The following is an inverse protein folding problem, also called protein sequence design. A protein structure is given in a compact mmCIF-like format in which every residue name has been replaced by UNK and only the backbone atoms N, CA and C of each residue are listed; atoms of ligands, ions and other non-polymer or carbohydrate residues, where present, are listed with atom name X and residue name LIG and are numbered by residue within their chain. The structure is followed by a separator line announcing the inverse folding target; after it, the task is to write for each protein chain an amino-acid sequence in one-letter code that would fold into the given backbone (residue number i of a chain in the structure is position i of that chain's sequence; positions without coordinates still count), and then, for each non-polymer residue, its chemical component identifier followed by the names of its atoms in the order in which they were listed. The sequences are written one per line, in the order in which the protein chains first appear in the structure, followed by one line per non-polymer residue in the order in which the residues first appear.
data_IF_140673153411
#
_entry.id   IF_140673153411
#
_cell.length_a   1.000
_cell.length_b   1.000
_cell.length_c   1.000
_cell.angle_alpha   90.00
_cell.angle_beta   90.00
_cell.angle_gamma   90.00
#
_symmetry.space_group_name_H-M   'P 1'
#
loop_
_entity.id
_entity.type
_entity.pdbx_description
1 polymer ?
#
# COMPACT_ATOMS: atom_id res chain seq x y z
N UNK A 1 53.49 -52.61 -14.20
CA UNK A 1 52.50 -51.27 -15.24
C UNK A 1 51.18 -51.05 -14.79
N UNK A 2 50.40 -51.92 -14.08
CA UNK A 2 48.93 -51.45 -13.27
C UNK A 2 49.20 -50.77 -11.89
N UNK A 3 50.19 -51.28 -11.35
CA UNK A 3 50.15 -50.63 -10.07
C UNK A 3 50.51 -48.81 -10.63
N UNK A 4 51.07 -48.47 -11.22
CA UNK A 4 51.68 -46.84 -11.31
C UNK A 4 50.30 -46.13 -11.95
N UNK A 5 49.13 -46.78 -12.30
CA UNK A 5 47.80 -45.94 -12.48
C UNK A 5 46.88 -46.08 -11.15
N UNK A 6 47.03 -46.72 -10.19
CA UNK A 6 46.23 -46.51 -9.01
C UNK A 6 46.98 -45.19 -8.14
N UNK A 7 47.86 -45.18 -8.06
CA UNK A 7 48.59 -44.37 -7.14
C UNK A 7 48.30 -42.59 -8.11
N UNK A 8 48.53 -42.12 -9.38
CA UNK A 8 47.82 -41.45 -10.25
C UNK A 8 46.41 -41.16 -10.18
N UNK A 9 45.85 -41.88 -9.73
CA UNK A 9 44.21 -41.66 -9.36
C UNK A 9 43.82 -41.02 -8.17
N UNK A 10 44.66 -41.62 -7.00
CA UNK A 10 44.09 -41.23 -5.84
C UNK A 10 45.02 -39.67 -5.46
N UNK A 11 46.18 -39.11 -5.96
CA UNK A 11 46.40 -37.77 -6.42
C UNK A 11 45.58 -36.59 -6.85
N UNK A 12 44.39 -37.23 -7.34
CA UNK A 12 43.22 -36.35 -8.07
C UNK A 12 42.37 -36.14 -6.92
N UNK A 13 42.33 -36.50 -6.03
CA UNK A 13 41.27 -36.13 -4.96
C UNK A 13 41.35 -35.87 -4.18
N UNK A 14 42.98 -35.41 -4.11
CA UNK A 14 43.70 -34.51 -3.02
C UNK A 14 42.71 -32.43 -3.54
N UNK A 15 42.30 -32.69 -4.42
CA UNK A 15 42.21 -31.56 -5.49
C UNK A 15 41.23 -30.31 -4.83
N UNK A 16 40.48 -31.17 -3.62
CA UNK A 16 39.34 -30.56 -3.37
C UNK A 16 38.91 -30.18 -1.64
N UNK A 17 40.19 -29.45 -1.17
CA UNK A 17 40.76 -28.42 -0.17
C UNK A 17 41.40 -27.56 -0.76
N UNK A 18 40.46 -26.67 -1.49
CA UNK A 18 40.40 -25.75 -1.90
C UNK A 18 39.80 -24.90 -0.72
N UNK A 19 40.83 -24.07 0.11
CA UNK A 19 40.85 -23.31 1.27
C UNK A 19 39.51 -21.80 0.89
N UNK A 20 38.97 -21.48 1.17
CA UNK A 20 37.82 -20.72 0.79
C UNK A 20 38.19 -19.15 0.68
N UNK A 21 38.78 -18.37 -0.57
CA UNK A 21 39.30 -17.21 -1.05
C UNK A 21 38.76 -16.54 -0.12
N UNK A 22 39.61 -15.56 0.11
CA UNK A 22 38.84 -14.35 0.92
C UNK A 22 38.09 -13.16 0.12
N UNK A 23 38.19 -13.06 -1.35
CA UNK A 23 37.14 -12.46 -2.48
C UNK A 23 35.72 -12.98 -2.19
N UNK A 24 35.66 -14.14 -1.94
CA UNK A 24 34.40 -15.05 -1.42
C UNK A 24 33.48 -14.64 -0.19
N UNK A 25 34.23 -13.92 0.64
CA UNK A 25 33.95 -13.52 1.91
C UNK A 25 33.27 -12.04 1.72
N UNK A 26 34.13 -10.82 1.06
CA UNK A 26 34.04 -10.23 0.40
C UNK A 26 33.07 -9.75 -0.27
N UNK A 27 32.37 -11.12 -1.38
CA UNK A 27 31.53 -10.78 -2.08
C UNK A 27 30.07 -11.07 -1.31
N UNK A 28 30.08 -11.73 -0.43
CA UNK A 28 29.12 -12.15 0.35
C UNK A 28 28.86 -10.51 1.46
N UNK A 29 29.43 -10.00 1.91
CA UNK A 29 29.10 -8.92 2.70
C UNK A 29 28.67 -7.63 1.16
N UNK A 30 29.54 -7.84 0.02
CA UNK A 30 28.94 -6.31 -0.94
C UNK A 30 27.25 -7.03 -1.35
N UNK A 31 27.55 -8.14 -1.22
CA UNK A 31 25.65 -8.49 -1.31
C UNK A 31 24.87 -8.92 -0.49
N UNK A 32 25.51 -8.38 0.89
CA UNK A 32 24.10 -7.69 2.11
C UNK A 32 23.96 -6.09 1.84
N UNK A 33 25.41 -5.71 1.54
CA UNK A 33 25.13 -4.05 0.77
C UNK A 33 24.21 -3.99 -0.25
N UNK A 34 24.08 -4.74 -1.15
CA UNK A 34 23.08 -4.59 -2.69
C UNK A 34 21.84 -5.12 -2.00
N UNK A 35 21.33 -5.87 -0.95
CA UNK A 35 20.13 -6.29 -1.00
C UNK A 35 19.39 -5.04 -0.26
N UNK A 36 20.29 -4.81 0.23
CA UNK A 36 19.86 -2.76 1.41
C UNK A 36 19.12 -1.86 0.41
N UNK A 37 19.75 -2.11 -1.20
CA UNK A 37 19.65 -1.03 -2.17
C UNK A 37 18.45 -1.91 -2.43
N UNK A 38 18.07 -2.41 -2.92
CA UNK A 38 17.09 -3.74 -3.88
C UNK A 38 16.12 -3.37 -3.00
N UNK A 39 15.83 -3.79 -1.68
CA UNK A 39 14.84 -3.71 -0.41
C UNK A 39 14.12 -2.35 -0.90
N UNK A 40 14.89 -1.10 -0.37
CA UNK A 40 14.43 0.15 -0.34
C UNK A 40 13.95 0.57 -1.99
N UNK A 41 14.70 -0.03 -3.20
CA UNK A 41 14.11 0.13 -4.22
C UNK A 41 12.66 -0.13 -4.51
N UNK A 42 12.52 -1.83 -4.11
CA UNK A 42 11.13 -2.14 -3.88
C UNK A 42 10.38 -1.63 -3.44
N UNK A 43 10.65 -1.14 -2.01
CA UNK A 43 9.56 -0.05 -1.24
C UNK A 43 9.32 1.37 -1.87
N UNK A 44 10.08 1.67 -2.33
CA UNK A 44 10.00 3.02 -2.95
C UNK A 44 8.76 2.52 -4.32
N UNK A 45 9.28 1.82 -4.82
CA UNK A 45 7.85 1.55 -5.66
C UNK A 45 6.61 1.26 -5.64
N UNK A 46 6.69 0.21 -4.82
CA UNK A 46 5.04 0.40 -3.78
C UNK A 46 4.78 1.54 -3.76
N UNK A 47 5.10 2.21 -2.62
CA UNK A 47 4.99 3.87 -2.39
C UNK A 47 4.47 4.65 -3.57
N UNK A 48 5.43 4.71 -4.21
CA UNK A 48 5.37 5.50 -5.71
C UNK A 48 3.76 5.13 -6.70
N UNK A 49 3.54 3.43 -6.42
CA UNK A 49 2.50 3.49 -6.80
C UNK A 49 1.02 3.37 -6.07
N UNK A 50 1.37 3.45 -5.11
CA UNK A 50 0.26 3.50 -3.81
C UNK A 50 -0.61 5.18 -3.98
N UNK A 51 0.64 5.78 -4.45
CA UNK A 51 0.70 7.47 -4.26
C UNK A 51 -0.52 7.54 -5.51
N UNK A 52 -0.28 7.12 -6.16
CA UNK A 52 -1.23 7.45 -7.60
C UNK A 52 -2.18 6.97 -7.66
N UNK A 53 -2.75 5.80 -6.89
CA UNK A 53 -3.73 5.18 -6.94
C UNK A 53 -4.81 5.74 -5.72
N UNK A 54 -4.02 6.05 -4.41
CA UNK A 54 -4.62 7.61 -3.54
C UNK A 54 -4.85 8.71 -4.37
N UNK A 55 -3.89 9.58 -5.23
CA UNK A 55 -4.63 10.36 -5.75
C UNK A 55 -5.68 10.42 -6.57
N UNK A 56 -5.71 8.68 -7.51
CA UNK A 56 -6.51 9.02 -8.52
C UNK A 56 -8.29 8.45 -7.33
N UNK A 57 -8.24 8.31 -6.37
CA UNK A 57 -9.24 8.62 -5.67
C UNK A 57 -9.28 9.77 -4.86
N UNK A 58 -8.85 10.62 -4.57
CA UNK A 58 -8.71 11.84 -4.40
C UNK A 58 -9.45 12.65 -5.59
N UNK A 59 -9.02 12.68 -6.82
CA UNK A 59 -9.54 13.31 -7.88
C UNK A 59 -11.21 12.70 -7.85
N UNK A 60 -11.05 11.38 -8.04
CA UNK A 60 -12.82 11.09 -7.79
C UNK A 60 -13.10 11.53 -6.97
N UNK A 61 -12.65 11.67 -5.88
CA UNK A 61 -13.72 12.52 -4.23
C UNK A 61 -13.89 13.93 -5.01
N UNK A 62 -13.28 14.39 -5.12
CA UNK A 62 -13.22 15.95 -5.12
C UNK A 62 -13.79 16.70 -6.77
N UNK A 63 -13.51 15.69 -8.01
CA UNK A 63 -14.17 16.44 -9.22
C UNK A 63 -15.42 15.79 -9.20
N UNK A 64 -15.36 14.04 -8.98
CA UNK A 64 -16.89 13.85 -9.33
C UNK A 64 -17.87 13.80 -7.99
N UNK A 65 -17.44 13.41 -7.13
CA UNK A 65 -18.28 12.96 -5.77
C UNK A 65 -18.43 14.09 -5.28
N UNK A 66 -17.77 14.70 -4.80
CA UNK A 66 -18.38 16.03 -3.77
C UNK A 66 -18.66 16.87 -4.48
N UNK A 67 -18.96 17.23 -5.79
CA UNK A 67 -19.59 18.43 -6.95
C UNK A 67 -21.21 17.82 -6.83
N UNK A 68 -21.30 16.64 -6.97
CA UNK A 68 -22.25 16.01 -7.12
C UNK A 68 -23.22 15.44 -5.04
N UNK A 69 -22.48 15.32 -4.79
CA UNK A 69 -23.13 15.76 -2.87
C UNK A 69 -23.35 17.39 -2.79
N UNK A 70 -22.68 18.08 -3.43
CA UNK A 70 -22.67 19.38 -2.97
C UNK A 70 -23.82 20.20 -3.78
N UNK A 71 -24.70 19.58 -4.64
CA UNK A 71 -25.45 20.29 -5.81
C UNK A 71 -26.74 19.95 -4.98
N UNK A 72 -26.79 18.44 -4.58
CA UNK A 72 -28.25 18.04 -3.74
C UNK A 72 -28.02 18.67 -2.44
N UNK A 73 -27.41 18.20 -2.01
CA UNK A 73 -26.62 19.39 -0.35
C UNK A 73 -27.37 20.38 -0.26
N UNK A 74 -26.93 21.63 -1.59
CA UNK A 74 -27.55 23.06 -1.23
C UNK A 74 -28.64 23.24 -1.64
N UNK A 75 -29.50 22.24 -2.60
CA UNK A 75 -31.18 22.06 -3.09
C UNK A 75 -31.81 21.93 -1.33
N UNK A 76 -31.79 20.63 -1.16
CA UNK A 76 -32.17 20.18 -0.32
C UNK A 76 -31.84 20.71 1.23
N UNK A 77 -30.57 21.54 1.33
CA UNK A 77 -30.67 22.48 2.60
C UNK A 77 -30.98 24.12 2.40
N UNK A 78 -31.40 24.16 1.19
CA UNK A 78 -31.94 25.33 1.18
C UNK A 78 -31.32 26.35 1.43
N UNK A 79 -30.13 26.22 1.14
CA UNK A 79 -28.68 27.21 1.74
C UNK A 79 -28.28 28.45 1.02
N UNK A 80 -29.21 28.46 -0.25
CA UNK A 80 -29.52 29.71 -0.79
C UNK A 80 -30.33 30.63 -0.16
N UNK A 81 -31.63 29.97 -0.06
CA UNK A 81 -32.58 30.48 0.60
C UNK A 81 -32.83 31.17 2.17
N UNK A 82 -31.45 30.46 3.05
CA UNK A 82 -30.84 30.49 3.96
C UNK A 82 -29.73 31.75 4.50
N UNK A 83 -28.99 31.75 3.65
CA UNK A 83 -27.89 32.85 3.19
C UNK A 83 -28.56 34.32 2.32
N UNK A 84 -29.83 34.33 2.11
CA UNK A 84 -30.55 35.21 1.30
C UNK A 84 -31.71 35.21 2.99
N UNK A 85 -31.15 34.90 3.86
CA UNK A 85 -32.51 35.00 4.92
C UNK A 85 -33.93 34.87 4.78
N UNK A 86 -34.54 34.08 3.47
CA UNK A 86 -35.46 33.86 3.26
C UNK A 86 -35.89 32.39 4.49
N UNK A 87 -35.57 31.65 4.77
CA UNK A 87 -35.41 30.79 5.66
C UNK A 87 -35.03 29.91 7.27
N UNK A 88 -35.21 29.63 7.85
CA UNK A 88 -34.12 29.00 9.12
C UNK A 88 -35.22 27.54 9.16
N UNK A 89 -33.90 26.86 9.77
CA UNK A 89 -34.17 25.31 10.09
C UNK A 89 -34.36 25.70 11.26
N UNK A 90 -36.03 24.87 11.84
CA UNK A 90 -36.28 25.06 12.87
C UNK A 90 -36.46 23.41 13.58
N UNK A 91 -35.51 23.63 14.33
CA UNK A 91 -35.57 22.42 15.25
C UNK A 91 -37.05 21.24 15.88
N UNK A 92 -37.76 22.20 16.31
CA UNK A 92 -39.21 22.08 16.87
C UNK A 92 -39.80 21.58 15.59
N UNK A 93 -39.81 21.87 14.35
CA UNK A 93 -40.90 21.01 13.87
C UNK A 93 -40.09 20.25 12.67
N UNK A 94 -38.87 19.95 12.91
CA UNK A 94 -37.97 19.74 11.69
C UNK A 94 -37.69 19.80 10.66
N UNK A 95 -38.12 20.50 9.92
CA UNK A 95 -38.35 21.59 8.88
C UNK A 95 -37.85 22.85 8.41
N UNK A 96 -37.91 23.40 7.51
CA UNK A 96 -37.45 24.66 7.17
C UNK A 96 -38.67 25.62 7.61
N UNK A 97 -38.11 26.69 7.87
CA UNK A 97 -39.72 28.04 7.80
C UNK A 97 -39.15 29.06 7.45
N UNK A 98 -40.12 30.08 6.89
CA UNK A 98 -40.06 31.01 6.46
C UNK A 98 -40.06 32.47 7.39
N UNK A 99 -39.10 32.98 7.30
CA UNK A 99 -38.91 34.08 8.05
C UNK A 99 -39.22 35.32 7.38
N UNK A 100 -39.86 36.50 7.92
CA UNK A 100 -40.65 37.74 7.69
C UNK A 100 -38.78 38.98 7.99
N UNK A 101 -38.09 38.54 9.36
CA UNK A 101 -37.47 39.53 9.30
C UNK A 101 -35.86 38.94 9.15
N UNK A 102 -35.13 39.03 8.46
CA UNK A 102 -33.49 38.30 8.65
C UNK A 102 -32.64 38.31 9.43
N UNK A 103 -32.47 37.42 10.34
CA UNK A 103 -31.34 37.36 11.35
C UNK A 103 -30.33 36.61 11.12
N UNK A 104 -28.74 37.62 10.93
CA UNK A 104 -27.67 37.04 10.29
C UNK A 104 -27.08 36.33 11.27
N UNK A 105 -27.42 36.19 12.42
CA UNK A 105 -26.61 35.11 13.68
C UNK A 105 -27.16 33.44 13.01
N UNK A 106 -28.47 33.53 12.98
CA UNK A 106 -29.21 32.11 12.65
C UNK A 106 -29.11 31.75 11.51
N UNK A 107 -28.75 32.73 10.08
CA UNK A 107 -28.51 32.77 9.08
C UNK A 107 -26.97 32.31 8.93
N UNK A 108 -25.94 32.66 9.65
CA UNK A 108 -24.78 32.40 9.36
C UNK A 108 -24.47 30.61 10.25
N UNK A 109 -25.32 30.54 11.77
CA UNK A 109 -25.13 29.48 11.84
C UNK A 109 -26.05 28.32 11.66
N UNK A 110 -26.83 28.41 10.87
CA UNK A 110 -27.72 27.08 10.09
C UNK A 110 -26.84 26.77 8.37
N UNK A 111 -25.91 27.48 7.98
CA UNK A 111 -25.12 27.24 7.01
C UNK A 111 -24.00 26.99 7.61
N UNK A 112 -23.45 27.54 8.51
CA UNK A 112 -22.14 26.61 9.75
C UNK A 112 -22.59 24.95 9.84
N UNK A 113 -23.98 24.93 10.21
CA UNK A 113 -23.81 23.70 10.85
C UNK A 113 -24.13 23.14 9.37
N UNK A 114 -24.58 23.19 8.02
CA UNK A 114 -24.53 22.58 6.85
C UNK A 114 -23.25 21.84 6.47
N UNK A 115 -22.24 23.31 6.44
CA UNK A 115 -21.18 23.06 6.13
C UNK A 115 -20.63 21.89 6.91
N UNK A 116 -20.84 21.91 8.26
CA UNK A 116 -20.42 21.07 8.76
C UNK A 116 -20.03 19.28 8.72
N UNK A 117 -22.00 19.33 8.51
CA UNK A 117 -22.17 18.08 8.33
C UNK A 117 -21.73 17.39 6.97
N UNK A 118 -21.81 18.08 5.99
CA UNK A 118 -21.29 17.93 4.94
C UNK A 118 -19.23 17.32 4.88
N UNK A 119 -18.99 18.67 5.57
CA UNK A 119 -17.40 18.45 6.21
C UNK A 119 -17.23 17.20 6.16
N UNK A 120 -18.00 16.26 7.22
CA UNK A 120 -18.29 14.96 8.08
C UNK A 120 -18.38 14.31 7.11
N UNK A 121 -19.48 14.27 6.12
CA UNK A 121 -19.73 12.94 5.03
C UNK A 121 -18.50 13.23 3.93
N UNK A 122 -17.85 14.16 3.71
CA UNK A 122 -16.94 14.04 3.23
C UNK A 122 -15.67 13.28 3.53
N UNK A 123 -15.20 13.61 4.25
CA UNK A 123 -14.10 13.20 5.10
C UNK A 123 -14.67 11.75 5.83
N UNK A 124 -16.04 11.35 6.06
CA UNK A 124 -16.38 9.76 5.47
C UNK A 124 -16.04 8.89 4.28
N UNK A 125 -16.33 9.39 3.63
CA UNK A 125 -16.60 8.91 2.22
C UNK A 125 -14.47 9.13 1.70
N UNK A 126 -14.03 10.01 2.16
CA UNK A 126 -12.69 9.68 1.58
C UNK A 126 -11.53 9.10 2.75
N UNK A 127 -12.48 8.44 4.10
CA UNK A 127 -12.09 7.29 4.53
C UNK A 127 -12.47 5.94 4.21
N UNK A 128 -13.63 6.10 3.48
CA UNK A 128 -13.77 4.66 2.80
C UNK A 128 -12.99 4.60 1.41
N UNK A 129 -12.81 5.38 0.58
CA UNK A 129 -12.10 5.55 -0.39
C UNK A 129 -10.50 5.16 -0.03
N UNK A 130 -9.48 5.95 0.80
CA UNK A 130 -8.34 5.73 1.42
C UNK A 130 -7.76 4.69 2.39
N UNK A 131 -8.28 4.53 3.10
CA UNK A 131 -7.90 3.82 4.31
C UNK A 131 -7.59 2.14 3.70
N UNK A 132 -8.54 1.66 2.85
CA UNK A 132 -8.38 0.38 2.35
C UNK A 132 -6.83 0.26 1.36
N UNK A 133 -6.37 1.19 0.52
CA UNK A 133 -5.08 1.55 -0.04
C UNK A 133 -3.96 1.71 1.11
N UNK A 134 -4.21 2.31 2.03
CA UNK A 134 -2.89 2.25 3.11
C UNK A 134 -2.94 1.34 3.71
N UNK A 135 -4.29 0.38 3.72
CA UNK A 135 -3.67 -1.47 4.49
C UNK A 135 -3.05 -1.93 3.67
N UNK A 136 -3.57 -1.95 2.53
CA UNK A 136 -2.88 -2.95 1.71
C UNK A 136 -0.99 -1.74 1.31
N UNK A 137 -0.89 -0.93 1.07
CA UNK A 137 0.15 -0.52 1.36
C UNK A 137 1.34 -0.91 2.62
N UNK A 138 0.57 -1.14 4.00
CA UNK A 138 1.40 -1.68 5.10
C UNK A 138 1.54 -2.94 4.69
N UNK A 139 1.05 -3.97 4.23
CA UNK A 139 0.95 -5.28 3.90
C UNK A 139 2.07 -5.45 3.42
N UNK A 140 2.11 -4.78 1.86
CA UNK A 140 3.09 -4.97 1.23
C UNK A 140 4.52 -4.06 1.49
N UNK A 141 4.39 -3.55 1.90
CA UNK A 141 6.10 -3.01 2.58
C UNK A 141 6.33 -4.22 3.91
N UNK A 142 5.47 -4.84 4.44
CA UNK A 142 6.26 -5.73 5.39
C UNK A 142 6.07 -7.36 4.58
N UNK A 143 5.59 -7.25 4.02
CA UNK A 143 5.91 -8.53 3.12
C UNK A 143 7.29 -8.83 2.39
N UNK A 144 7.32 -7.29 1.71
CA UNK A 144 8.72 -7.10 1.52
C UNK A 144 10.23 -6.96 2.17
N UNK A 145 9.85 -6.14 3.55
CA UNK A 145 10.79 -6.33 4.68
C UNK A 145 11.04 -7.58 5.49
N UNK A 146 9.94 -8.49 5.03
CA UNK A 146 10.30 -9.68 6.07
C UNK A 146 11.07 -10.74 4.93
N UNK A 147 10.26 -10.69 3.66
CA UNK A 147 11.57 -11.51 2.67
C UNK A 147 13.18 -11.15 2.54
N UNK A 148 13.29 -9.72 2.43
CA UNK A 148 14.84 -9.25 2.86
C UNK A 148 15.18 -9.98 3.70
N UNK A 149 14.48 -9.93 4.97
CA UNK A 149 15.02 -10.16 5.82
C UNK A 149 15.55 -11.70 6.06
N UNK A 150 14.37 -12.54 5.42
CA UNK A 150 14.76 -13.86 5.60
C UNK A 150 16.43 -14.19 4.33
N UNK A 151 16.11 -13.33 3.14
CA UNK A 151 17.25 -13.54 2.44
C UNK A 151 18.49 -13.28 3.18
N UNK A 152 18.55 -11.98 3.77
CA UNK A 152 19.99 -11.37 4.87
C UNK A 152 20.04 -12.47 5.77
N UNK A 153 19.11 -13.20 6.44
CA UNK A 153 19.66 -14.37 7.52
C UNK A 153 20.29 -15.08 6.86
N UNK A 154 19.97 -15.77 5.65
CA UNK A 154 20.47 -16.57 4.65
C UNK A 154 22.11 -16.39 4.83
N UNK A 155 22.38 -15.07 4.30
CA UNK A 155 23.14 -14.64 3.69
C UNK A 155 24.27 -14.65 4.89
N UNK A 156 23.79 -13.49 6.24
CA UNK A 156 24.35 -13.95 7.11
C UNK A 156 24.58 -15.71 7.90
N UNK A 157 24.43 -16.49 7.40
CA UNK A 157 24.75 -17.80 7.84
C UNK A 157 25.37 -18.83 6.76
N UNK A 158 25.38 -18.08 5.45
CA UNK A 158 26.20 -18.53 4.51
C UNK A 158 27.80 -17.77 4.91
N UNK A 159 27.74 -16.49 5.41
CA UNK A 159 29.54 -15.28 5.52
C UNK A 159 29.69 -15.82 6.95
N UNK A 160 28.78 -16.30 7.86
CA UNK A 160 29.36 -17.06 9.21
C UNK A 160 30.26 -18.11 8.94
N UNK A 161 29.49 -19.59 8.08
CA UNK A 161 29.72 -20.45 7.41
C UNK A 161 31.34 -20.32 6.43
N UNK A 162 31.09 -19.32 5.68
CA UNK A 162 32.55 -19.02 5.18
C UNK A 162 33.50 -18.65 6.15
N UNK A 163 33.10 -17.63 7.11
CA UNK A 163 34.26 -17.39 7.58
C UNK A 163 34.77 -18.23 8.75
N UNK A 164 33.59 -19.24 8.72
CA UNK A 164 34.28 -20.61 10.16
C UNK A 164 34.85 -21.67 9.39
N UNK A 165 34.75 -22.18 7.92
CA UNK A 165 35.39 -23.17 7.04
C UNK A 165 36.51 -22.40 6.90
N UNK A 166 37.05 -21.41 6.84
CA UNK A 166 38.27 -20.18 7.12
C UNK A 166 38.85 -20.43 8.00
N UNK A 167 38.31 -20.86 9.08
CA UNK A 167 39.01 -20.34 10.64
C UNK A 167 39.23 -22.56 11.35
N UNK A 168 38.40 -23.30 10.20
CA UNK A 168 38.55 -24.98 10.88
C UNK A 168 38.09 -25.37 9.98
N UNK A 169 38.49 -27.26 10.09
CA UNK A 169 37.73 -27.85 9.13
C UNK A 169 37.13 -28.86 9.79
N UNK A 170 35.60 -28.97 9.41
CA UNK A 170 34.54 -30.10 9.72
C UNK A 170 33.24 -29.99 9.58
N UNK A 171 32.13 -30.72 8.74
CA UNK A 171 31.06 -31.20 8.64
C UNK A 171 29.83 -30.67 8.95
N UNK A 172 28.74 -30.41 8.36
CA UNK A 172 27.96 -31.60 7.13
C UNK A 172 27.06 -30.36 6.82
N UNK A 173 26.19 -31.01 5.65
CA UNK A 173 25.43 -29.88 5.03
C UNK A 173 24.14 -30.48 5.01
N UNK A 174 23.50 -28.96 4.94
CA UNK A 174 21.82 -28.95 4.91
C UNK A 174 21.97 -27.04 4.58
N UNK A 175 21.05 -26.55 4.09
CA UNK A 175 20.17 -25.35 3.70
C UNK A 175 20.98 -24.79 2.19
N UNK A 176 20.31 -25.49 1.39
CA UNK A 176 20.26 -24.64 0.35
C UNK A 176 18.69 -24.62 -0.57
N UNK A 177 17.80 -24.61 0.70
CA UNK A 177 16.04 -24.69 -0.04
C UNK A 177 15.77 -23.06 0.31
N UNK A 178 16.40 -21.74 0.68
CA UNK A 178 15.61 -20.95 0.63
C UNK A 178 16.40 -19.31 -0.30
N UNK A 179 15.87 -18.93 -0.87
CA UNK A 179 15.94 -17.34 -1.28
C UNK A 179 16.10 -17.78 -2.98
N UNK A 180 14.67 -17.92 -4.30
CA UNK A 180 14.50 -17.73 -5.06
C UNK A 180 13.99 -16.02 -5.34
N UNK A 181 15.69 -15.27 -5.57
CA UNK A 181 14.95 -14.00 -6.25
C UNK A 181 14.42 -13.55 -6.91
N UNK A 182 13.95 -14.57 -8.13
CA UNK A 182 13.10 -14.70 -9.15
C UNK A 182 11.51 -14.37 -8.39
N UNK A 183 11.04 -15.28 -8.04
CA UNK A 183 10.00 -15.96 -7.14
C UNK A 183 9.31 -14.48 -6.27
N UNK A 184 10.57 -13.87 -6.01
CA UNK A 184 10.34 -12.33 -5.08
C UNK A 184 9.52 -11.53 -6.18
N UNK A 185 10.84 -11.18 -7.25
CA UNK A 185 10.06 -10.10 -8.40
C UNK A 185 8.88 -10.59 -8.89
N UNK A 186 8.40 -11.68 -8.99
CA UNK A 186 7.71 -12.21 -9.48
C UNK A 186 5.90 -12.01 -9.00
N UNK A 187 6.56 -12.63 -7.61
CA UNK A 187 5.25 -11.94 -6.25
C UNK A 187 4.95 -10.29 -6.40
N UNK A 188 5.86 -9.82 -6.13
CA UNK A 188 5.88 -8.22 -5.83
C UNK A 188 4.90 -7.85 -7.37
N UNK A 189 5.39 -7.99 -8.31
CA UNK A 189 4.76 -7.77 -9.54
C UNK A 189 3.36 -8.27 -9.97
N UNK A 190 2.91 -9.25 -9.31
CA UNK A 190 1.85 -10.09 -9.41
C UNK A 190 0.80 -9.46 -8.43
N UNK A 191 1.20 -9.05 -6.94
CA UNK A 191 0.48 -8.39 -6.09
C UNK A 191 0.57 -6.79 -6.70
N UNK A 192 1.25 -6.19 -7.09
CA UNK A 192 0.71 -4.70 -7.71
C UNK A 192 -0.05 -4.87 -8.74
N UNK A 193 0.40 -5.81 -9.87
CA UNK A 193 -0.91 -5.57 -10.54
C UNK A 193 -2.35 -6.15 -10.49
N UNK A 194 -2.46 -7.37 -9.41
CA UNK A 194 -3.54 -7.13 -9.08
C UNK A 194 -4.13 -6.40 -8.07
N UNK A 195 -3.78 -5.94 -6.95
CA UNK A 195 -4.00 -4.65 -6.72
C UNK A 195 -4.03 -3.54 -7.63
N UNK A 196 -3.63 -2.54 -8.82
CA UNK A 196 -3.96 -2.30 -9.06
C UNK A 196 -5.16 -2.62 -10.07
N UNK A 197 -5.50 -3.95 -10.39
CA UNK A 197 -6.66 -4.07 -11.29
C UNK A 197 -8.19 -4.20 -10.01
N UNK A 198 -7.59 -4.57 -8.77
CA UNK A 198 -8.94 -4.69 -7.53
C UNK A 198 -9.02 -2.92 -7.37
N UNK A 199 -7.90 -2.30 -7.46
CA UNK A 199 -8.12 -0.77 -7.30
C UNK A 199 -8.88 -0.16 -8.42
N UNK A 200 -8.99 -0.47 -9.55
CA UNK A 200 -9.43 0.04 -10.72
C UNK A 200 -10.77 -0.28 -10.65
N UNK A 201 -11.10 -1.50 -10.29
CA UNK A 201 -12.69 -2.44 -10.92
C UNK A 201 -12.92 -1.79 -9.38
N UNK A 202 -12.48 -1.57 -8.32
CA UNK A 202 -12.75 -1.58 -7.05
C UNK A 202 -13.66 0.40 -7.02
N UNK A 203 -13.10 1.22 -7.88
CA UNK A 203 -13.41 2.36 -8.14
C UNK A 203 -14.30 2.31 -9.53
N UNK A 204 -14.44 1.42 -10.13
CA UNK A 204 -15.58 1.57 -11.11
C UNK A 204 -16.76 0.96 -10.73
N UNK A 205 -16.86 0.30 -9.58
CA UNK A 205 -17.73 -0.44 -8.98
C UNK A 205 -18.35 0.84 -7.72
N UNK A 206 -17.15 0.94 -6.90
CA UNK A 206 -17.78 2.48 -5.86
C UNK A 206 -18.47 3.86 -7.18
N UNK A 207 -18.24 3.67 -8.07
CA UNK A 207 -18.95 4.36 -9.21
C UNK A 207 -20.37 4.42 -9.21
N UNK A 208 -20.14 3.21 -9.74
CA UNK A 208 -21.83 2.40 -10.18
C UNK A 208 -22.81 2.79 -9.00
N UNK A 209 -22.07 2.22 -7.80
CA UNK A 209 -22.72 1.92 -6.54
C UNK A 209 -23.23 3.50 -5.75
N UNK A 210 -22.42 4.18 -5.97
CA UNK A 210 -22.89 5.73 -6.00
C UNK A 210 -23.92 6.29 -7.12
N UNK A 211 -23.81 6.09 -8.28
CA UNK A 211 -24.50 6.16 -8.99
C UNK A 211 -26.10 5.75 -9.12
N UNK A 212 -26.08 4.08 -8.43
CA UNK A 212 -27.36 3.48 -8.46
C UNK A 212 -27.83 4.07 -7.20
N UNK A 213 -27.44 4.08 -5.95
CA UNK A 213 -27.41 5.36 -4.45
C UNK A 213 -28.56 6.30 -4.78
N UNK A 214 -28.02 7.16 -5.71
CA UNK A 214 -28.31 8.61 -5.94
C UNK A 214 -29.79 8.63 -6.41
N UNK A 215 -30.55 7.85 -6.85
CA UNK A 215 -31.98 7.91 -6.84
C UNK A 215 -32.61 7.43 -6.01
N UNK A 216 -31.97 6.52 -4.49
CA UNK A 216 -32.45 6.05 -3.76
C UNK A 216 -32.42 7.27 -2.20
N UNK A 217 -31.27 8.38 -2.03
CA UNK A 217 -31.29 8.80 -1.29
C UNK A 217 -32.41 10.06 -1.81
N UNK A 218 -32.88 9.89 -2.55
CA UNK A 218 -34.07 11.00 -2.95
C UNK A 218 -35.46 10.51 -2.59
N UNK A 219 -35.23 9.46 -2.85
CA UNK A 219 -36.58 8.77 -2.13
C UNK A 219 -36.88 8.16 -0.33
N UNK A 220 -35.43 7.98 0.00
CA UNK A 220 -35.56 7.31 1.47
C UNK A 220 -35.18 8.69 3.10
N UNK A 221 -36.02 9.89 2.24
CA UNK A 221 -36.47 10.93 2.89
C UNK A 221 -37.82 11.29 2.25
#
# INVERSE_FOLDING_TARGET
MKSLWIVMFSLLLSACSASIPKEIVELSYKMDKDMTHVEQAYMDLVRQHMAVLKKQREDYLYNEWVPALLEDWIVKGMLIEMAQGKVVYDNQVDDFVAVDTPNRLVQLNGVKEWALVATEEIEAKRRELIVPLEKAESVMLADIRQSFTLMRQGNQTITAHLNSIREVQDVQHDLLESVDLEQLRNNINQQLSELSNQASKGLDKVRELDQKAQPYLEKAK
#
